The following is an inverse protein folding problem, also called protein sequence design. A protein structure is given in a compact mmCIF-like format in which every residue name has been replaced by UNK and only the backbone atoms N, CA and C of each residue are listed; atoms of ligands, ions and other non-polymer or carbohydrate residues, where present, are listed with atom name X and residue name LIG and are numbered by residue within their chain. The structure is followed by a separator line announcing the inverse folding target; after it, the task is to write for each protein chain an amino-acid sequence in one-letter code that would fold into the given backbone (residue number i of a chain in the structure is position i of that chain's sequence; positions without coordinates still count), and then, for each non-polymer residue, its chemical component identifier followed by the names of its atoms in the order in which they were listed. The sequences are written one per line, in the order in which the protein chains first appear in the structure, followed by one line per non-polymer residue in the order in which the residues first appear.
data_IF_052070321437
#
_entry.id   IF_052070321437
#
_cell.length_a   1.000
_cell.length_b   1.000
_cell.length_c   1.000
_cell.angle_alpha   90.00
_cell.angle_beta   90.00
_cell.angle_gamma   90.00
#
_symmetry.space_group_name_H-M   'P 1'
#
loop_
_entity.id
_entity.type
_entity.pdbx_description
1 polymer ?
#
# COMPACT_ATOMS: atom_id res chain seq x y z
N UNK A 1 -12.30 12.68 12.51
CA UNK A 1 -11.29 12.70 11.63
C UNK A 1 -11.23 11.40 11.39
N UNK A 2 -11.40 10.51 10.26
CA UNK A 2 -11.13 9.57 9.40
C UNK A 2 -9.77 9.15 9.91
N UNK A 3 -9.30 7.83 9.97
CA UNK A 3 -8.45 7.02 10.31
C UNK A 3 -6.92 7.16 8.87
N UNK A 4 -5.90 7.77 8.61
CA UNK A 4 -4.61 7.98 8.12
C UNK A 4 -5.00 6.60 7.23
N UNK A 5 -4.53 7.09 5.80
CA UNK A 5 -4.01 5.71 5.07
C UNK A 5 -2.35 5.46 5.15
N UNK A 6 -2.05 4.10 5.84
CA UNK A 6 -1.25 3.85 5.23
C UNK A 6 -1.06 2.62 3.80
N UNK A 7 -0.18 2.78 2.71
CA UNK A 7 0.05 2.01 1.50
C UNK A 7 1.44 1.21 2.08
N UNK A 8 0.93 -0.50 2.19
CA UNK A 8 1.77 -1.18 2.16
C UNK A 8 2.27 -1.72 0.39
N UNK A 9 3.24 -1.65 0.48
CA UNK A 9 3.33 -2.22 -0.64
C UNK A 9 4.62 -3.49 -0.69
N UNK A 10 4.13 -4.56 -1.54
CA UNK A 10 4.26 -6.12 -1.87
C UNK A 10 4.84 -6.35 -2.80
N UNK A 11 5.43 -7.23 -3.26
CA UNK A 11 5.79 -7.81 -4.76
C UNK A 11 7.27 -8.22 -5.07
N UNK A 12 7.47 -8.19 -6.01
CA UNK A 12 8.86 -8.45 -7.09
C UNK A 12 10.19 -7.35 -6.27
N UNK A 13 11.13 -7.48 -6.29
CA UNK A 13 12.01 -6.76 -5.92
C UNK A 13 12.43 -5.67 -6.52
N UNK A 14 11.63 -4.71 -6.79
CA UNK A 14 11.82 -3.72 -7.90
C UNK A 14 13.40 -3.72 -8.50
N UNK A 15 13.61 -3.11 -9.46
CA UNK A 15 15.11 -2.80 -10.21
C UNK A 15 15.91 -1.72 -9.16
N UNK A 16 17.10 -2.39 -9.12
CA UNK A 16 18.71 -1.03 -8.59
C UNK A 16 18.55 0.24 -7.96
N UNK A 17 17.46 0.81 -8.11
CA UNK A 17 17.69 2.31 -7.59
C UNK A 17 15.97 2.18 -6.34
N UNK A 18 15.99 2.66 -4.81
CA UNK A 18 15.07 3.38 -3.80
C UNK A 18 14.14 3.90 -4.36
N UNK A 19 12.75 3.41 -3.94
CA UNK A 19 11.91 3.86 -4.27
C UNK A 19 11.94 5.99 -3.28
N UNK A 20 12.86 5.58 -2.63
CA UNK A 20 13.32 7.03 -1.89
C UNK A 20 13.44 8.32 -2.95
N UNK A 21 14.26 7.28 -4.11
CA UNK A 21 14.52 8.74 -5.25
C UNK A 21 13.63 8.84 -6.13
N UNK A 22 12.28 8.86 -5.66
CA UNK A 22 10.93 8.94 -6.30
C UNK A 22 9.69 9.43 -5.03
N UNK A 23 10.61 10.25 -3.90
CA UNK A 23 9.51 10.60 -2.78
C UNK A 23 8.92 11.77 -3.31
N UNK A 24 8.96 12.12 -4.42
CA UNK A 24 8.56 13.14 -4.68
C UNK A 24 6.90 13.29 -5.71
N UNK A 25 7.26 12.22 -6.72
CA UNK A 25 6.03 11.64 -7.29
C UNK A 25 4.99 10.96 -6.07
N UNK A 26 5.40 10.92 -5.50
CA UNK A 26 4.66 10.19 -3.87
C UNK A 26 3.71 11.68 -3.15
N UNK A 27 4.45 12.19 -2.82
CA UNK A 27 4.43 13.60 -1.86
C UNK A 27 3.50 14.27 -2.93
N UNK A 28 3.29 14.38 -3.99
CA UNK A 28 1.99 15.15 -5.05
C UNK A 28 1.24 14.38 -4.83
N UNK A 29 1.15 13.09 -5.01
CA UNK A 29 -0.09 12.16 -4.44
C UNK A 29 -0.27 12.64 -3.32
N UNK A 30 0.21 13.10 -2.38
CA UNK A 30 -0.20 13.58 -0.72
C UNK A 30 0.53 12.78 0.33
N UNK A 31 1.08 11.58 -0.30
CA UNK A 31 1.68 10.66 0.89
C UNK A 31 3.44 10.83 0.87
N UNK A 32 3.50 10.66 2.11
CA UNK A 32 5.12 10.44 2.32
C UNK A 32 5.46 9.04 2.18
N UNK A 33 6.57 8.95 2.32
CA UNK A 33 7.66 7.77 2.14
C UNK A 33 8.46 8.39 3.50
N UNK A 34 8.38 7.63 4.97
CA UNK A 34 9.00 8.11 5.73
C UNK A 34 10.60 7.86 6.46
N UNK A 35 11.06 7.01 5.32
CA UNK A 35 12.46 6.83 5.81
C UNK A 35 13.37 6.43 4.33
N UNK A 36 15.01 6.82 4.78
CA UNK A 36 15.74 6.05 3.60
C UNK A 36 15.31 4.71 3.77
N UNK A 37 15.81 3.40 2.41
CA UNK A 37 15.77 2.27 1.91
C UNK A 37 16.34 1.32 3.18
N UNK A 38 17.76 2.28 3.91
CA UNK A 38 18.15 1.36 4.67
C UNK A 38 17.58 0.50 5.87
N UNK A 39 16.21 1.56 6.03
CA UNK A 39 15.87 1.35 7.65
C UNK A 39 14.58 0.58 6.99
N UNK A 40 14.15 0.43 5.90
CA UNK A 40 12.96 -0.75 5.90
C UNK A 40 13.77 -2.00 5.68
N UNK A 41 15.42 -2.01 4.62
CA UNK A 41 15.54 -3.56 4.95
C UNK A 41 16.01 -3.92 6.03
N UNK A 42 16.35 -3.34 7.28
CA UNK A 42 16.40 -3.60 8.55
C UNK A 42 14.88 -4.35 9.30
N UNK A 43 14.04 -3.46 8.89
CA UNK A 43 12.89 -3.96 9.24
C UNK A 43 12.14 -5.35 8.60
N UNK A 44 12.52 -5.65 7.47
CA UNK A 44 12.19 -6.59 6.57
C UNK A 44 13.08 -7.62 7.14
N UNK A 45 14.24 -7.90 7.42
CA UNK A 45 15.39 -9.01 8.12
C UNK A 45 14.60 -8.97 9.63
N UNK A 46 14.11 -8.03 9.78
CA UNK A 46 13.39 -8.13 11.79
C UNK A 46 11.94 -9.13 11.31
N UNK A 47 11.15 -9.19 10.47
CA UNK A 47 9.85 -9.40 10.64
C UNK A 47 9.51 -10.45 9.66
N UNK A 48 10.79 -10.87 9.02
CA UNK A 48 10.78 -12.20 8.03
C UNK A 48 11.96 -12.97 9.00
N UNK A 49 12.33 -12.28 10.14
CA UNK A 49 12.75 -13.15 11.30
C UNK A 49 14.38 -13.96 10.64
N UNK A 50 14.84 -13.58 9.54
CA UNK A 50 16.29 -13.59 8.36
C UNK A 50 17.64 -12.84 9.31
N UNK A 51 17.30 -12.25 10.23
CA UNK A 51 19.10 -11.83 11.14
C UNK A 51 19.84 -13.19 11.15
N UNK A 52 19.83 -13.71 11.07
CA UNK A 52 21.23 -14.56 11.09
C UNK A 52 21.23 -15.04 9.58
N UNK A 53 20.67 -15.20 8.50
CA UNK A 53 20.99 -15.18 7.33
C UNK A 53 21.50 -13.80 6.72
N UNK A 54 21.24 -12.64 7.16
CA UNK A 54 22.02 -11.34 7.14
C UNK A 54 23.13 -11.46 8.12
N UNK A 55 23.96 -12.38 8.56
CA UNK A 55 24.88 -12.35 9.55
C UNK A 55 24.58 -10.99 10.56
N UNK A 56 23.34 -10.65 11.24
CA UNK A 56 23.20 -10.09 11.97
C UNK A 56 22.37 -10.59 13.30
N UNK A 57 22.56 -9.95 14.68
CA UNK A 57 22.41 -10.64 16.06
C UNK A 57 20.87 -10.32 16.10
N UNK A 58 19.85 -10.83 16.89
CA UNK A 58 18.47 -10.32 16.77
C UNK A 58 18.19 -9.20 17.08
N UNK A 59 19.31 -8.96 18.26
CA UNK A 59 19.03 -7.45 18.96
C UNK A 59 19.72 -6.02 17.99
N UNK A 60 20.64 -6.75 16.71
CA UNK A 60 20.54 -5.18 15.77
C UNK A 60 19.18 -4.86 14.63
N UNK A 61 18.40 -5.82 14.77
CA UNK A 61 17.07 -5.37 13.98
C UNK A 61 15.71 -5.42 14.65
N UNK A 62 16.14 -5.46 16.11
CA UNK A 62 14.66 -5.79 16.98
C UNK A 62 13.90 -4.32 17.04
N UNK A 63 12.50 -4.02 16.64
CA UNK A 63 12.08 -3.24 17.06
C UNK A 63 12.21 -2.16 15.53
N UNK A 64 12.73 -2.66 14.54
CA UNK A 64 13.19 -1.80 13.05
C UNK A 64 11.89 -1.39 12.72
N UNK A 65 10.30 -2.55 12.59
CA UNK A 65 9.01 -2.38 11.88
C UNK A 65 8.87 -1.33 12.96
N UNK A 66 8.61 -1.42 14.35
CA UNK A 66 8.01 -0.68 14.82
C UNK A 66 8.34 0.79 15.10
N UNK A 67 9.52 0.97 15.32
CA UNK A 67 10.40 2.29 14.95
C UNK A 67 10.04 3.15 13.47
N UNK A 68 9.71 2.27 12.51
CA UNK A 68 9.47 3.04 11.28
C UNK A 68 7.97 3.21 11.17
N UNK A 69 6.97 2.11 11.43
CA UNK A 69 5.35 2.80 12.34
C UNK A 69 5.39 4.01 12.74
N UNK A 70 6.06 3.80 14.01
CA UNK A 70 6.30 5.15 14.76
C UNK A 70 6.68 6.68 14.10
N UNK A 71 7.46 6.41 13.47
CA UNK A 71 7.90 7.72 12.67
C UNK A 71 6.83 7.52 11.38
N UNK A 72 6.23 6.95 10.63
CA UNK A 72 4.63 6.93 9.96
C UNK A 72 3.43 7.45 10.85
N UNK A 73 3.47 7.09 12.07
CA UNK A 73 2.66 8.22 12.68
C UNK A 73 2.34 9.23 13.39
N UNK A 74 4.02 9.73 13.30
CA UNK A 74 4.42 11.02 13.49
C UNK A 74 4.74 11.63 12.81
N UNK A 75 4.81 11.49 11.48
CA UNK A 75 4.63 12.22 10.30
C UNK A 75 3.29 13.28 9.97
N UNK A 76 1.91 12.51 10.25
CA UNK A 76 0.70 12.96 10.32
C UNK A 76 -0.01 12.98 9.30
N UNK A 77 0.74 12.50 8.43
CA UNK A 77 0.32 12.35 6.71
C UNK A 77 0.00 10.95 6.28
N UNK A 78 -0.81 10.59 5.08
CA UNK A 78 -0.86 9.42 4.47
C UNK A 78 0.75 8.88 3.95
N UNK A 79 0.69 7.47 4.27
CA UNK A 79 2.08 7.11 4.14
C UNK A 79 2.19 6.26 3.60
N UNK A 80 3.52 6.29 2.51
CA UNK A 80 3.80 4.75 1.41
C UNK A 80 5.20 3.79 2.31
N UNK A 81 5.11 2.86 2.48
CA UNK A 81 5.97 1.62 3.48
C UNK A 81 6.00 0.24 1.93
N UNK A 82 6.75 0.93 0.78
CA UNK A 82 6.96 -0.24 -0.24
C UNK A 82 8.30 -1.26 0.92
N UNK A 83 8.18 -2.28 0.65
CA UNK A 83 8.95 -3.97 1.59
C UNK A 83 8.52 -5.30 0.42
N UNK A 84 8.96 -5.10 -0.57
CA UNK A 84 9.34 -6.21 -1.66
C UNK A 84 8.94 -7.22 -1.07
N UNK A 85 10.06 -7.59 0.22
CA UNK A 85 10.69 -8.87 0.65
C UNK A 85 9.96 -9.07 1.14
N UNK A 86 8.32 -8.10 1.81
CA UNK A 86 7.07 -9.02 2.26
C UNK A 86 6.43 -9.75 1.59
N UNK A 87 6.47 -10.41 0.71
CA UNK A 87 6.02 -11.06 -0.64
C UNK A 87 6.75 -12.77 -0.05
N UNK A 88 7.69 -13.16 1.14
CA UNK A 88 7.90 -14.20 1.35
C UNK A 88 7.74 -14.39 3.10
N UNK A 89 6.93 -13.06 3.75
CA UNK A 89 5.72 -13.71 4.85
C UNK A 89 4.88 -14.65 5.13
N UNK A 90 5.03 -15.16 5.74
CA UNK A 90 4.15 -16.38 6.22
C UNK A 90 2.99 -15.68 7.34
N UNK A 91 1.98 -16.40 6.95
CA UNK A 91 0.65 -15.57 7.55
C UNK A 91 0.73 -14.91 8.97
N UNK A 92 1.42 -15.81 9.93
CA UNK A 92 1.73 -14.74 11.40
C UNK A 92 2.63 -13.62 11.09
N UNK A 93 3.56 -13.85 10.26
CA UNK A 93 4.47 -12.89 9.99
C UNK A 93 4.06 -11.56 9.01
N UNK A 94 2.82 -11.42 8.08
CA UNK A 94 2.06 -11.13 7.65
C UNK A 94 0.79 -9.70 8.85
N UNK A 95 0.56 -10.89 9.47
CA UNK A 95 -0.14 -10.67 10.77
C UNK A 95 0.13 -8.99 11.60
N UNK A 96 1.66 -9.66 12.05
CA UNK A 96 2.54 -8.85 12.62
C UNK A 96 3.16 -7.87 12.54
N UNK A 97 3.27 -7.63 10.72
CA UNK A 97 3.30 -6.33 10.01
C UNK A 97 2.45 -5.58 10.56
N UNK A 98 1.19 -6.05 10.37
CA UNK A 98 -0.44 -5.12 9.74
C UNK A 98 -0.62 -5.28 10.96
N UNK A 99 -0.85 -5.31 12.44
CA UNK A 99 -0.77 -5.33 13.57
C UNK A 99 0.17 -4.08 13.98
N UNK A 100 0.99 -3.86 13.76
CA UNK A 100 2.31 -2.57 13.90
C UNK A 100 1.64 -1.06 12.81
N UNK A 101 0.55 -1.65 12.23
CA UNK A 101 0.21 -0.47 11.63
C UNK A 101 -1.20 0.11 11.65
N UNK A 102 -1.69 -0.27 13.07
CA UNK A 102 -2.73 -0.14 14.31
C UNK A 102 -3.07 1.49 14.15
N UNK A 103 -4.31 1.99 13.92
CA UNK A 103 -4.40 3.39 13.98
C UNK A 103 -4.10 4.09 12.53
N UNK A 104 -3.64 3.05 11.56
CA UNK A 104 -3.88 3.22 9.95
C UNK A 104 -5.03 2.97 9.49
N UNK A 105 -5.71 3.27 8.17
CA UNK A 105 -6.34 2.31 7.01
C UNK A 105 -5.58 1.83 6.21
N UNK A 106 -5.18 0.90 6.27
CA UNK A 106 -4.12 -0.24 5.73
C UNK A 106 -4.97 -0.24 4.19
N UNK A 107 -3.97 -0.31 3.62
CA UNK A 107 -4.12 -0.24 1.91
C UNK A 107 -2.77 -1.47 1.29
N UNK A 108 -3.36 -2.77 0.62
CA UNK A 108 -2.19 -3.57 0.75
C UNK A 108 -2.03 -3.26 -1.03
N UNK A 109 -0.63 -2.79 -1.45
CA UNK A 109 -0.91 -2.97 -2.82
C UNK A 109 0.04 -4.06 -3.55
N UNK A 110 0.03 -4.87 -3.93
CA UNK A 110 0.46 -6.52 -4.67
C UNK A 110 1.15 -6.14 -5.92
N UNK A 111 2.27 -6.08 -6.06
CA UNK A 111 2.97 -5.96 -7.57
C UNK A 111 3.12 -7.11 -8.08
N UNK A 112 3.16 -7.57 -9.58
CA UNK A 112 3.90 -8.52 -10.26
C UNK A 112 4.11 -7.89 -11.27
N UNK A 113 5.22 -8.94 -12.16
CA UNK A 113 5.33 -8.39 -14.07
C UNK A 113 4.61 -9.41 -14.27
N UNK A 114 4.34 -8.53 -15.72
CA UNK A 114 3.53 -9.13 -16.78
C UNK A 114 3.40 -10.67 -16.81
N UNK A 115 4.88 -10.81 -17.39
CA UNK A 115 5.07 -12.34 -17.76
C UNK A 115 5.64 -13.36 -16.49
N UNK A 116 5.44 -12.85 -14.91
CA UNK A 116 5.43 -13.57 -13.64
C UNK A 116 4.46 -14.14 -13.49
N UNK A 117 4.49 -15.55 -12.85
CA UNK A 117 4.13 -16.41 -12.18
C UNK A 117 2.60 -15.47 -11.47
N UNK A 118 1.61 -15.83 -11.25
CA UNK A 118 0.64 -15.29 -10.46
C UNK A 118 0.69 -14.65 -8.91
N UNK A 119 0.41 -13.16 -8.58
CA UNK A 119 0.71 -13.14 -6.90
C UNK A 119 0.23 -14.04 -6.33
N UNK A 120 -0.41 -15.86 -6.38
CA UNK A 120 -1.24 -16.78 -5.58
C UNK A 120 -0.91 -16.37 -3.98
N UNK A 121 0.27 -16.25 -4.08
CA UNK A 121 0.53 -16.96 -2.12
C UNK A 121 0.83 -15.59 -1.36
N UNK A 122 0.89 -14.56 -2.03
CA UNK A 122 0.86 -13.37 -1.79
C UNK A 122 -0.18 -13.29 -1.60
N UNK A 123 -0.97 -12.99 -2.39
CA UNK A 123 -2.45 -12.45 -2.01
C UNK A 123 -3.64 -13.49 -1.32
N UNK A 124 -3.12 -15.04 -1.21
CA UNK A 124 -3.79 -15.55 -0.24
C UNK A 124 -3.37 -15.16 0.78
N UNK A 125 -1.79 -15.03 1.26
CA UNK A 125 -1.49 -14.75 2.65
C UNK A 125 -2.12 -13.82 3.46
N UNK A 126 -2.03 -12.44 2.67
CA UNK A 126 -2.28 -10.80 2.77
C UNK A 126 -3.89 -10.64 2.31
N UNK A 127 -4.40 -11.50 1.71
CA UNK A 127 -5.87 -10.96 1.71
C UNK A 127 -6.98 -11.23 2.48
N UNK A 128 -7.11 -12.36 3.24
CA UNK A 128 -7.59 -12.57 4.64
C UNK A 128 -7.49 -11.55 5.37
N UNK A 129 -6.15 -11.22 6.08
CA UNK A 129 -5.72 -10.19 6.99
C UNK A 129 -6.74 -8.75 6.97
N UNK A 130 -7.29 -8.30 5.56
CA UNK A 130 -7.87 -7.07 5.41
C UNK A 130 -8.50 -7.06 5.09
N UNK A 131 -9.95 -6.10 5.17
CA UNK A 131 -11.07 -5.75 4.77
C UNK A 131 -11.10 -5.31 3.24
N UNK A 132 -12.19 -6.12 2.84
CA UNK A 132 -12.49 -5.88 1.50
C UNK A 132 -12.62 -4.81 0.72
N UNK A 133 -11.55 -4.56 -0.30
CA UNK A 133 -11.47 -3.27 -1.28
C UNK A 133 -10.34 -2.87 -0.61
N UNK A 134 -9.46 -3.56 0.22
CA UNK A 134 -8.23 -2.88 0.83
C UNK A 134 -7.05 -3.37 -0.09
N UNK A 135 -7.34 -4.47 -0.79
CA UNK A 135 -6.04 -5.32 -1.53
C UNK A 135 -6.08 -4.84 -2.74
N UNK A 136 -5.18 -4.42 -3.34
CA UNK A 136 -4.74 -3.54 -4.99
C UNK A 136 -3.42 -4.12 -5.46
N UNK A 137 -4.19 -5.12 -6.71
CA UNK A 137 -3.15 -5.61 -7.32
C UNK A 137 -2.81 -4.82 -8.53
N UNK A 138 -1.12 -4.87 -8.95
CA UNK A 138 -0.94 -4.08 -9.85
C UNK A 138 0.31 -5.03 -11.05
N UNK A 139 0.04 -4.69 -12.26
CA UNK A 139 1.26 -5.38 -13.01
C UNK A 139 2.03 -4.50 -13.62
N UNK A 140 3.66 -4.62 -13.30
CA UNK A 140 4.80 -3.44 -13.93
C UNK A 140 5.01 -4.35 -15.21
N UNK A 141 5.63 -3.58 -16.22
CA UNK A 141 5.95 -4.11 -17.46
C UNK A 141 7.62 -4.97 -17.13
N UNK A 142 7.96 -5.55 -18.08
CA UNK A 142 9.33 -6.39 -17.99
C UNK A 142 10.36 -5.56 -18.22
N UNK A 143 11.45 -5.48 -16.75
CA UNK A 143 12.06 -3.73 -17.00
C UNK A 143 11.95 -2.43 -16.59
N UNK A 144 10.64 -2.58 -15.80
CA UNK A 144 9.60 -1.46 -15.30
C UNK A 144 10.95 -1.17 -14.01
N UNK A 145 11.37 0.23 -14.43
CA UNK A 145 11.82 1.00 -12.76
C UNK A 145 11.10 1.28 -11.40
N UNK A 146 11.95 1.96 -10.71
CA UNK A 146 12.00 2.44 -9.62
C UNK A 146 10.71 3.58 -9.51
N UNK A 147 10.57 4.55 -10.91
CA UNK A 147 9.46 5.24 -11.24
C UNK A 147 8.35 4.75 -11.94
N UNK A 148 8.35 3.79 -12.29
CA UNK A 148 7.01 3.06 -12.56
C UNK A 148 5.90 2.44 -11.63
N UNK A 149 6.99 1.72 -10.77
CA UNK A 149 6.48 1.64 -9.07
C UNK A 149 6.08 3.07 -8.66
N UNK A 150 6.53 3.90 -8.23
CA UNK A 150 6.38 4.91 -7.95
C UNK A 150 5.18 5.70 -8.24
N UNK A 151 4.74 5.66 -9.60
CA UNK A 151 3.72 5.64 -10.62
C UNK A 151 2.01 4.91 -9.69
N UNK A 152 2.30 3.59 -10.53
CA UNK A 152 1.59 2.81 -9.97
C UNK A 152 1.14 2.87 -8.44
N UNK A 153 2.07 3.15 -7.23
CA UNK A 153 1.99 3.66 -6.21
C UNK A 153 0.69 5.15 -5.99
N UNK A 154 1.57 5.88 -6.67
CA UNK A 154 0.48 7.02 -6.57
C UNK A 154 -0.90 7.07 -7.49
N UNK A 155 -0.90 6.38 -8.47
CA UNK A 155 -2.33 5.95 -8.46
C UNK A 155 -3.49 5.00 -7.56
N UNK A 156 -2.61 4.41 -7.12
CA UNK A 156 -3.58 3.61 -5.88
C UNK A 156 -3.78 4.85 -4.75
N UNK A 157 -2.58 5.30 -4.17
CA UNK A 157 -3.24 6.55 -3.34
C UNK A 157 -4.17 7.66 -3.68
N UNK A 158 -4.28 8.17 -5.12
CA UNK A 158 -4.92 9.19 -5.81
C UNK A 158 -6.20 8.08 -5.52
N UNK A 159 -6.76 7.09 -6.31
CA UNK A 159 -8.10 6.03 -6.31
C UNK A 159 -8.49 6.02 -5.21
N UNK A 160 -7.61 5.59 -3.64
CA UNK A 160 -8.10 5.49 -2.51
C UNK A 160 -8.37 6.94 -1.74
N UNK A 161 -7.67 8.00 -2.08
CA UNK A 161 -8.24 9.35 -1.40
C UNK A 161 -9.21 9.76 -2.39
N UNK A 162 -9.61 10.08 -3.46
CA UNK A 162 -10.67 9.96 -3.84
C UNK A 162 -12.14 9.23 -3.79
N UNK A 163 -12.16 7.61 -3.84
CA UNK A 163 -13.36 7.47 -3.06
C UNK A 163 -13.53 7.59 -1.23
N UNK A 164 -12.33 8.17 -0.51
CA UNK A 164 -12.65 8.36 0.60
C UNK A 164 -13.46 9.99 0.95
N UNK A 165 -13.28 10.74 -0.35
CA UNK A 165 -13.59 12.10 -0.63
C UNK A 165 -15.20 12.13 -1.20
N UNK A 166 -15.34 11.14 -1.91
CA UNK A 166 -16.76 10.83 -2.13
C UNK A 166 -17.35 10.03 -1.27
N UNK A 167 -17.03 9.16 -0.42
CA UNK A 167 -17.94 8.81 0.95
C UNK A 167 -18.08 9.91 1.80
N UNK A 168 -17.16 11.00 1.88
CA UNK A 168 -17.10 12.10 3.01
C UNK A 168 -18.30 12.91 2.29
N UNK A 169 -18.65 13.16 0.96
CA UNK A 169 -19.42 14.10 0.36
C UNK A 169 -20.55 13.52 0.03
N UNK A 170 -21.88 13.89 0.72
CA UNK A 170 -23.15 12.80 0.59
C UNK A 170 -23.55 13.84 -0.39
N UNK A 171 -23.27 14.78 -0.99
CA UNK A 171 -24.24 15.97 -1.81
C UNK A 171 -23.67 15.75 -3.25
N UNK A 172 -22.12 15.05 -3.26
CA UNK A 172 -21.46 15.36 -5.27
C UNK A 172 -22.45 13.79 -5.62
N UNK A 173 -22.42 12.26 -4.32
CA UNK A 173 -23.19 11.30 -4.43
C UNK A 173 -24.72 11.99 -4.96
N UNK A 174 -25.45 12.96 -4.37
CA UNK A 174 -26.74 12.92 -4.50
C UNK A 174 -26.70 13.89 -6.31
N UNK A 175 -25.81 14.97 -6.42
CA UNK A 175 -25.92 15.70 -7.37
C UNK A 175 -25.75 14.72 -8.82
N UNK A 176 -24.88 13.58 -8.52
CA UNK A 176 -24.66 12.65 -9.79
C UNK A 176 -25.95 12.07 -10.13
N UNK A 177 -26.51 11.70 -9.01
CA UNK A 177 -27.84 11.10 -9.63
C UNK A 177 -29.30 12.16 -10.56
N UNK A 178 -28.71 13.55 -10.30
CA UNK A 178 -29.19 14.35 -11.18
C UNK A 178 -28.90 14.69 -12.22
N UNK A 179 -27.56 14.57 -12.58
CA UNK A 179 -26.55 15.07 -13.62
C UNK A 179 -26.60 13.55 -14.88
N UNK A 180 -27.15 12.91 -14.70
CA UNK A 180 -27.36 11.30 -15.40
C UNK A 180 -28.60 11.32 -16.20
N UNK A 181 -28.06 11.21 -17.19
CA UNK A 181 -28.72 11.37 -18.58
C UNK A 181 -30.41 10.99 -18.85
N UNK A 182 -31.34 12.08 -19.36
CA UNK A 182 -32.52 12.08 -18.70
C UNK A 182 -33.52 10.94 -19.31
N UNK A 183 -32.65 10.16 -20.08
CA UNK A 183 -33.20 8.77 -20.76
C UNK A 183 -33.58 7.70 -19.85
N UNK A 184 -33.27 7.95 -18.80
CA UNK A 184 -33.27 6.67 -17.33
C UNK A 184 -34.27 7.42 -16.38
N UNK A 185 -34.77 8.53 -16.61
CA UNK A 185 -35.82 9.00 -15.88
C UNK A 185 -37.53 8.44 -16.15
N UNK A 186 -37.78 8.36 -17.27
CA UNK A 186 -38.88 7.95 -17.87
C UNK A 186 -39.15 6.66 -17.42
N UNK A 187 -38.64 5.96 -17.47
CA UNK A 187 -38.54 4.11 -17.24
C UNK A 187 -39.09 3.74 -15.70
N UNK A 188 -39.36 4.93 -14.58
CA UNK A 188 -39.72 4.87 -13.43
C UNK A 188 -40.73 5.24 -13.24
N UNK A 189 -42.06 6.08 -13.63
CA UNK A 189 -43.00 6.52 -13.74
C UNK A 189 -44.30 5.61 -14.52
N UNK A 190 -43.54 4.44 -15.14
CA UNK A 190 -44.34 3.61 -16.16
C UNK A 190 -44.45 2.10 -16.04
N UNK A 191 -44.60 1.76 -14.32
CA UNK A 191 -44.90 0.37 -14.25
C UNK A 191 -45.59 0.63 -12.48
#
# INVERSE_FOLDING_TARGET
MGRRIALLHVGPRAPHRPLADHHELLARAGCLTPTDGTAVETAAVEMLRRHREAGLRRRDVEGAWAGLCRRAHRAGRDTVLSQPRFAEATEEQAALILDALAGFEVHLVLTTYADSAPVAGPLETWAPLLPAGRVHVRRLEEGAGSVDLAEQLAGVVLTVRRRRLERRNPVVTRLRRWVAPREQRDLLVAS
#
